data_IF_238011369087
#
_entry.id   IF_238011369087
#
_cell.length_a   1.000
_cell.length_b   1.000
_cell.length_c   1.000
_cell.angle_alpha   90.00
_cell.angle_beta   90.00
_cell.angle_gamma   90.00
#
_symmetry.space_group_name_H-M   'P 1'
#
loop_
_entity.id
_entity.type
_entity.pdbx_description
1 polymer ?
#
# COMPACT_ATOMS: atom_id res chain seq x y z
N UNK A 1 33.44 -14.30 24.26
CA UNK A 1 31.80 -13.67 24.25
C UNK A 1 31.70 -12.91 24.67
N UNK A 2 32.26 -12.08 25.67
CA UNK A 2 31.94 -10.91 26.45
C UNK A 2 32.12 -9.61 25.60
N UNK A 3 33.21 -9.65 24.22
CA UNK A 3 33.24 -8.73 23.52
C UNK A 3 32.98 -8.18 22.36
N UNK A 4 31.68 -9.17 22.20
CA UNK A 4 31.18 -9.43 21.35
C UNK A 4 29.55 -8.03 21.70
N UNK A 5 29.53 -8.54 22.96
CA UNK A 5 28.13 -6.98 23.54
C UNK A 5 28.92 -5.97 23.18
N UNK A 6 29.76 -5.42 23.50
CA UNK A 6 30.38 -4.18 23.52
C UNK A 6 29.96 -3.07 22.15
N UNK A 7 30.55 -4.02 21.19
CA UNK A 7 30.48 -3.58 19.88
C UNK A 7 29.00 -2.99 19.55
N UNK A 8 28.17 -4.03 19.65
CA UNK A 8 26.52 -4.46 19.39
C UNK A 8 25.73 -2.73 20.32
N UNK A 9 26.04 -2.72 21.21
CA UNK A 9 25.41 -1.80 22.63
C UNK A 9 26.01 -0.25 21.56
N UNK A 10 27.81 -0.16 21.74
CA UNK A 10 27.99 1.26 21.07
C UNK A 10 27.20 1.59 19.40
N UNK A 11 27.40 0.42 18.65
CA UNK A 11 26.40 0.80 17.51
C UNK A 11 24.65 0.77 17.55
N UNK A 12 24.40 -0.02 18.46
CA UNK A 12 22.98 0.78 18.92
C UNK A 12 22.94 2.22 19.38
N UNK A 13 23.79 2.47 20.29
CA UNK A 13 23.65 3.87 20.52
C UNK A 13 23.85 4.68 19.55
N UNK A 14 24.96 4.43 18.35
CA UNK A 14 24.90 5.38 17.47
C UNK A 14 24.18 5.02 16.66
N UNK A 15 23.39 4.33 16.77
CA UNK A 15 21.80 4.27 15.52
C UNK A 15 20.77 5.17 16.29
N UNK A 16 20.34 5.26 17.29
CA UNK A 16 19.74 5.95 18.63
C UNK A 16 19.94 7.64 18.09
N UNK A 17 21.12 8.23 18.15
CA UNK A 17 21.65 9.03 18.19
C UNK A 17 21.56 9.72 17.15
N UNK A 18 22.15 9.49 15.85
CA UNK A 18 21.89 9.19 14.89
C UNK A 18 20.42 9.44 14.10
N UNK A 19 19.89 8.93 14.58
CA UNK A 19 17.86 8.69 14.59
C UNK A 19 17.07 9.59 15.05
N UNK A 20 17.78 10.14 16.46
CA UNK A 20 17.42 11.57 17.36
C UNK A 20 17.61 12.53 16.41
N UNK A 21 19.13 12.81 15.59
CA UNK A 21 19.93 14.11 15.16
C UNK A 21 19.01 14.22 13.68
N UNK A 22 18.56 12.99 12.86
CA UNK A 22 17.92 12.92 12.06
C UNK A 22 16.20 13.66 11.91
N UNK A 23 15.61 13.03 13.03
CA UNK A 23 14.37 13.56 13.62
C UNK A 23 14.69 14.73 13.67
N UNK A 24 15.00 15.31 14.76
CA UNK A 24 15.07 16.66 14.97
C UNK A 24 15.71 17.54 14.02
N UNK A 25 16.22 17.19 12.71
CA UNK A 25 16.58 17.79 11.62
C UNK A 25 15.09 17.84 10.71
N UNK A 26 14.78 16.62 10.65
CA UNK A 26 13.55 16.91 9.99
C UNK A 26 12.04 17.25 10.30
N UNK A 27 12.34 18.04 11.83
CA UNK A 27 10.90 18.71 12.07
C UNK A 27 11.50 19.86 12.19
N UNK A 28 12.77 20.52 11.91
CA UNK A 28 13.02 22.09 11.41
C UNK A 28 12.85 21.91 10.14
N UNK A 29 12.34 21.68 9.24
CA UNK A 29 12.24 21.60 7.80
C UNK A 29 10.44 22.07 7.12
N UNK A 30 10.70 23.19 6.71
CA UNK A 30 9.53 24.44 6.62
C UNK A 30 8.13 23.27 5.79
N UNK A 31 7.82 23.37 5.75
CA UNK A 31 6.35 22.40 5.54
C UNK A 31 5.21 23.46 4.83
N UNK A 32 4.27 22.94 3.54
CA UNK A 32 3.48 23.67 3.07
C UNK A 32 2.41 24.15 3.97
N UNK A 33 2.16 25.84 3.85
CA UNK A 33 1.27 25.85 4.50
C UNK A 33 0.02 24.98 4.91
N UNK A 34 -0.78 24.28 4.02
CA UNK A 34 -1.85 23.79 3.70
C UNK A 34 -3.14 22.62 5.15
N UNK A 35 -1.73 22.15 6.33
CA UNK A 35 -2.30 21.51 7.09
C UNK A 35 -2.41 21.80 8.21
N UNK A 36 -4.03 21.91 8.73
CA UNK A 36 -4.55 21.71 9.97
C UNK A 36 -3.96 21.65 10.85
N UNK A 37 -2.63 20.66 11.05
CA UNK A 37 -2.22 19.98 11.99
C UNK A 37 -0.57 20.02 11.36
N UNK A 38 -0.11 21.11 11.51
CA UNK A 38 1.39 21.48 11.38
C UNK A 38 2.45 20.72 11.91
N UNK A 39 2.00 19.98 13.51
CA UNK A 39 3.04 19.26 14.26
C UNK A 39 2.83 17.88 14.02
N UNK A 40 1.53 17.47 14.39
CA UNK A 40 1.34 16.15 13.60
C UNK A 40 2.01 15.48 11.98
N UNK A 41 2.00 16.37 11.18
CA UNK A 41 2.59 16.46 9.76
C UNK A 41 4.18 16.61 9.87
N UNK A 42 4.69 17.44 10.57
CA UNK A 42 6.12 17.54 11.09
C UNK A 42 6.74 16.05 11.69
N UNK A 43 6.18 15.52 12.21
CA UNK A 43 6.27 14.48 13.27
C UNK A 43 6.49 13.29 12.14
N UNK A 44 5.32 13.29 10.99
CA UNK A 44 5.04 12.42 10.17
C UNK A 44 5.97 12.83 9.06
N UNK A 45 6.65 13.85 8.38
CA UNK A 45 7.45 13.98 7.64
C UNK A 45 9.00 13.08 8.12
N UNK A 46 9.16 13.83 9.61
CA UNK A 46 10.34 13.60 10.42
C UNK A 46 10.46 12.06 10.37
N UNK A 47 9.50 11.21 10.58
CA UNK A 47 9.93 9.87 11.00
C UNK A 47 10.20 9.23 9.66
N UNK A 48 9.21 9.58 8.34
CA UNK A 48 9.47 8.95 6.89
C UNK A 48 11.22 9.50 6.50
N UNK A 49 11.71 10.49 6.79
CA UNK A 49 12.91 10.89 6.56
C UNK A 49 13.96 10.04 7.12
N UNK A 50 13.34 10.12 8.61
CA UNK A 50 14.55 9.18 9.39
C UNK A 50 14.70 7.65 8.77
N UNK A 51 13.61 6.86 8.82
CA UNK A 51 13.22 5.65 8.12
C UNK A 51 14.24 5.69 6.45
N UNK A 52 14.02 6.12 6.12
CA UNK A 52 14.33 6.37 4.85
C UNK A 52 15.72 6.52 4.81
N UNK A 53 16.89 7.14 5.21
CA UNK A 53 18.08 7.58 5.76
C UNK A 53 18.55 6.36 6.66
N UNK A 54 18.03 6.00 7.65
CA UNK A 54 18.29 4.91 8.14
C UNK A 54 18.31 3.39 7.17
N UNK A 55 16.99 3.23 6.51
CA UNK A 55 17.31 2.04 5.90
C UNK A 55 18.24 2.43 4.55
N UNK A 56 18.41 3.48 3.46
CA UNK A 56 19.78 3.47 2.80
C UNK A 56 21.08 3.35 3.63
N UNK A 57 21.43 3.38 5.02
CA UNK A 57 22.25 3.69 5.75
C UNK A 57 22.99 2.04 5.97
N UNK A 58 21.58 1.66 6.15
CA UNK A 58 21.43 -0.33 6.29
C UNK A 58 21.73 -0.90 4.70
N UNK A 59 21.76 -0.86 3.80
CA UNK A 59 21.66 -1.17 2.54
C UNK A 59 23.24 -0.21 1.87
N UNK A 60 23.59 0.73 2.44
CA UNK A 60 25.13 0.55 2.35
C UNK A 60 26.35 -0.05 3.31
N UNK A 61 25.28 -0.28 4.29
CA UNK A 61 26.55 -1.45 4.87
C UNK A 61 26.49 -3.05 4.84
N UNK A 62 25.68 -3.01 3.92
CA UNK A 62 24.94 -4.70 3.26
C UNK A 62 24.24 -5.22 4.87
N UNK A 63 23.67 -4.55 5.47
CA UNK A 63 22.76 -4.92 6.70
C UNK A 63 20.98 -5.58 6.07
N UNK A 64 21.36 -5.30 5.40
CA UNK A 64 19.88 -5.90 4.16
C UNK A 64 19.28 -4.35 3.13
N UNK A 65 18.00 -5.43 2.72
CA UNK A 65 17.47 -3.72 1.70
C UNK A 65 16.61 -3.31 2.71
N UNK A 66 16.35 -1.86 2.19
CA UNK A 66 15.26 -0.88 2.63
C UNK A 66 14.29 -1.34 3.21
N UNK A 67 13.64 -2.05 1.85
CA UNK A 67 12.12 -2.90 2.55
C UNK A 67 12.19 -3.91 3.54
N UNK A 68 13.18 -4.44 3.55
CA UNK A 68 13.41 -5.44 4.81
C UNK A 68 13.25 -4.58 6.29
N UNK A 69 14.20 -3.15 6.08
CA UNK A 69 14.48 -2.60 7.22
C UNK A 69 12.97 -2.26 7.50
N UNK A 70 12.49 -1.56 6.91
CA UNK A 70 10.83 -0.85 6.46
C UNK A 70 10.31 -1.83 7.26
N UNK A 71 9.86 -2.66 6.78
CA UNK A 71 9.27 -3.91 7.50
C UNK A 71 9.27 -4.32 8.88
N UNK A 72 10.70 -4.66 9.51
CA UNK A 72 11.14 -4.58 10.68
C UNK A 72 10.61 -3.79 11.60
N UNK A 73 10.83 -2.33 11.00
CA UNK A 73 10.82 -1.22 12.34
C UNK A 73 9.33 -1.00 12.22
N UNK A 74 8.75 -1.11 10.95
CA UNK A 74 7.09 -0.44 10.94
C UNK A 74 6.36 -1.69 11.52
N UNK A 75 6.59 -2.05 12.49
CA UNK A 75 5.38 -3.31 13.01
C UNK A 75 3.94 -2.66 13.09
N UNK A 76 3.11 -2.61 12.33
CA UNK A 76 1.82 -2.26 12.53
C UNK A 76 1.09 -3.46 13.36
N UNK A 77 0.91 -2.83 14.58
CA UNK A 77 0.19 -3.49 15.58
C UNK A 77 -0.90 -3.88 15.22
N UNK A 78 -1.45 -5.35 15.85
CA UNK A 78 -2.76 -6.33 15.08
C UNK A 78 -3.89 -4.80 16.12
N UNK A 79 -5.19 -5.02 15.47
CA UNK A 79 -6.01 -4.10 15.57
C UNK A 79 -6.53 -4.62 16.92
N UNK A 80 -6.68 -3.10 17.94
CA UNK A 80 -7.30 -3.37 18.86
C UNK A 80 -8.98 -3.60 18.64
N UNK A 81 -9.86 -4.26 19.40
CA UNK A 81 -11.13 -4.39 19.51
C UNK A 81 -11.69 -3.18 20.31
N UNK A 82 -12.31 -2.41 19.35
CA UNK A 82 -13.16 -1.17 20.12
C UNK A 82 -14.57 -1.68 20.38
N UNK A 83 -15.42 -0.74 21.08
CA UNK A 83 -16.68 -1.16 21.46
C UNK A 83 -17.62 -1.19 20.03
N UNK A 84 -17.36 -0.60 19.08
CA UNK A 84 -18.36 -0.62 18.04
C UNK A 84 -17.37 -1.18 17.29
N UNK A 85 -16.39 -1.69 17.05
CA UNK A 85 -15.56 -2.55 15.84
C UNK A 85 -14.86 -3.39 15.66
N UNK A 86 -15.56 -4.75 15.54
CA UNK A 86 -14.87 -5.85 15.63
C UNK A 86 -14.04 -6.63 14.38
N UNK A 87 -12.49 -6.66 14.68
CA UNK A 87 -11.17 -6.72 13.83
C UNK A 87 -10.95 -8.21 14.03
N UNK A 88 -11.03 -9.35 12.65
CA UNK A 88 -10.69 -10.56 12.47
C UNK A 88 -9.84 -11.29 11.53
N UNK A 89 -9.28 -12.18 11.21
CA UNK A 89 -8.64 -12.53 9.93
C UNK A 89 -9.55 -13.48 9.34
N UNK A 90 -9.78 -13.32 8.12
CA UNK A 90 -10.15 -14.54 6.92
C UNK A 90 -9.52 -14.81 6.18
N UNK A 91 -9.55 -15.94 5.74
CA UNK A 91 -9.41 -16.36 3.87
C UNK A 91 -10.19 -16.24 3.53
N UNK A 92 -9.71 -15.46 2.35
CA UNK A 92 -9.91 -15.22 1.03
C UNK A 92 -9.30 -15.45 -0.46
N UNK A 93 -9.47 -16.79 -0.95
CA UNK A 93 -8.35 -17.38 -1.68
C UNK A 93 -6.83 -17.54 -1.23
N UNK A 94 -5.87 -16.61 -1.78
CA UNK A 94 -4.23 -16.67 -1.45
C UNK A 94 -4.04 -15.45 -0.05
N UNK A 95 -5.66 -14.44 -0.16
CA UNK A 95 -4.96 -13.41 0.98
C UNK A 95 -5.56 -13.80 2.23
N UNK A 96 -4.81 -13.52 3.32
CA UNK A 96 -5.06 -13.53 4.64
C UNK A 96 -5.72 -12.02 5.17
N UNK A 97 -6.92 -11.98 4.66
CA UNK A 97 -7.75 -10.84 4.81
C UNK A 97 -8.11 -10.21 6.43
N UNK A 98 -7.83 -8.69 6.18
CA UNK A 98 -8.46 -7.91 7.93
C UNK A 98 -9.74 -8.03 7.31
N UNK A 99 -10.47 -8.58 8.57
CA UNK A 99 -12.31 -7.82 8.28
C UNK A 99 -12.38 -6.73 9.29
N UNK A 100 -12.89 -5.42 9.15
CA UNK A 100 -13.29 -4.84 10.37
C UNK A 100 -15.47 -4.51 10.15
N UNK A 101 -15.28 -5.12 11.12
CA UNK A 101 -17.09 -5.25 10.77
C UNK A 101 -18.17 -4.43 12.15
N UNK A 102 -19.06 -3.74 12.04
CA UNK A 102 -20.41 -3.31 13.30
C UNK A 102 -19.94 -4.46 14.55
N UNK A 103 -19.91 -3.73 15.78
CA UNK A 103 -20.55 -4.82 16.69
C UNK A 103 -21.45 -4.44 16.88
N UNK A 104 -22.90 -5.17 16.54
CA UNK A 104 -23.62 -5.38 16.47
C UNK A 104 -24.10 -6.28 18.32
N UNK A 105 -25.51 -4.98 18.82
CA UNK A 105 -25.08 -5.33 20.49
C UNK A 105 -26.29 -6.35 20.38
N UNK A 106 -26.19 -7.65 20.93
CA UNK A 106 -27.29 -8.95 20.54
C UNK A 106 -28.76 -8.16 21.22
N UNK A 107 -29.56 -7.66 20.73
CA UNK A 107 -30.87 -7.56 21.63
C UNK A 107 -32.39 -6.77 20.67
N UNK A 108 -31.94 -7.51 18.94
CA UNK A 108 -33.14 -7.23 18.44
C UNK A 108 -33.07 -8.18 17.43
N UNK A 109 -34.15 -9.53 17.39
CA UNK A 109 -33.78 -11.19 16.55
C UNK A 109 -34.33 -10.49 14.95
N UNK A 110 -33.63 -9.36 14.14
CA UNK A 110 -33.96 -9.48 13.41
C UNK A 110 -32.15 -9.34 12.48
N UNK A 111 -32.00 -10.17 11.43
CA UNK A 111 -30.63 -10.44 10.66
C UNK A 111 -30.40 -9.31 9.53
N UNK A 112 -30.26 -8.05 10.36
CA UNK A 112 -29.88 -7.16 9.92
C UNK A 112 -28.48 -6.70 9.28
N UNK A 113 -27.96 -7.80 9.18
CA UNK A 113 -26.87 -8.53 7.98
C UNK A 113 -27.59 -8.17 6.80
N UNK A 114 -28.92 -9.38 6.52
CA UNK A 114 -29.00 -9.63 5.06
C UNK A 114 -29.10 -8.29 3.89
N UNK A 115 -28.28 -8.69 2.90
CA UNK A 115 -28.29 -7.25 2.24
C UNK A 115 -27.20 -6.30 2.70
N UNK A 116 -26.41 -6.14 3.66
CA UNK A 116 -25.72 -4.89 3.86
C UNK A 116 -24.49 -4.81 2.75
N UNK A 117 -24.09 -3.88 2.87
CA UNK A 117 -22.82 -3.52 1.82
C UNK A 117 -21.37 -3.78 2.23
N UNK A 118 -20.22 -3.58 1.62
CA UNK A 118 -19.11 -4.16 2.11
C UNK A 118 -17.94 -2.98 1.27
N UNK A 119 -16.93 -2.69 1.85
CA UNK A 119 -15.74 -2.32 1.26
C UNK A 119 -14.67 -3.07 1.08
N UNK A 120 -14.05 -3.66 -0.23
CA UNK A 120 -12.75 -4.06 -0.26
C UNK A 120 -11.55 -3.33 -0.14
N UNK A 121 -10.72 -2.93 0.55
CA UNK A 121 -9.71 -1.94 1.01
C UNK A 121 -8.41 -2.89 -0.01
N UNK A 122 -7.72 -1.89 -0.39
CA UNK A 122 -6.93 -2.49 -1.35
C UNK A 122 -5.00 -1.40 -0.48
N UNK A 123 -4.55 -1.39 -0.04
CA UNK A 123 -3.42 -0.77 0.91
C UNK A 123 -2.42 -0.06 0.03
N UNK A 124 -2.06 1.06 0.14
CA UNK A 124 -0.58 1.48 -0.52
C UNK A 124 0.60 0.95 -0.13
N UNK A 125 1.65 1.75 -0.62
CA UNK A 125 3.12 1.42 0.18
C UNK A 125 3.85 1.11 -1.00
N UNK A 126 3.49 1.33 -2.09
CA UNK A 126 4.33 0.76 -3.61
C UNK A 126 4.44 -0.36 -4.05
N UNK A 127 3.54 -1.11 -3.44
CA UNK A 127 3.68 -2.66 -3.90
C UNK A 127 4.78 -3.83 -2.66
N UNK A 128 5.46 -2.55 -2.34
CA UNK A 128 6.83 -3.08 -1.66
C UNK A 128 6.99 -3.08 -0.14
N UNK A 129 5.56 -2.20 0.48
CA UNK A 129 5.74 -1.93 1.79
C UNK A 129 4.34 -1.86 2.29
N UNK A 130 4.39 -2.16 3.48
CA UNK A 130 2.46 -1.88 4.36
C UNK A 130 1.99 -3.35 4.59
N UNK A 131 1.06 -3.45 5.41
CA UNK A 131 0.20 -4.25 5.53
C UNK A 131 -1.43 -4.10 5.69
N UNK A 132 -2.36 -4.59 5.85
CA UNK A 132 -3.83 -4.24 6.15
C UNK A 132 -4.01 -3.44 7.50
N UNK A 133 -3.44 -3.90 8.61
CA UNK A 133 -2.64 -3.14 9.39
C UNK A 133 -2.51 -1.51 9.85
N UNK A 134 -1.54 -0.75 8.63
CA UNK A 134 -1.57 -0.02 8.44
C UNK A 134 -2.99 1.06 8.50
N UNK A 135 -3.95 0.55 7.89
CA UNK A 135 -5.24 1.29 7.52
C UNK A 135 -6.23 0.95 8.60
N UNK A 136 -6.04 0.46 9.91
CA UNK A 136 -6.89 0.24 10.92
C UNK A 136 -7.81 1.44 11.24
N UNK A 137 -7.02 2.49 11.70
CA UNK A 137 -8.13 3.54 12.23
C UNK A 137 -8.80 4.02 10.73
N UNK A 138 -8.74 3.91 9.75
CA UNK A 138 -8.88 4.00 8.44
C UNK A 138 -10.36 3.04 8.59
N UNK A 139 -10.38 1.92 8.47
CA UNK A 139 -11.40 0.40 8.68
C UNK A 139 -12.30 0.98 9.26
N UNK A 140 -11.64 1.10 10.99
CA UNK A 140 -12.54 1.48 12.23
C UNK A 140 -13.87 2.94 11.61
N UNK A 141 -13.19 4.27 11.31
CA UNK A 141 -13.56 4.82 10.88
C UNK A 141 -14.77 4.67 10.29
N UNK A 142 -14.64 4.26 9.34
CA UNK A 142 -15.30 3.92 7.73
C UNK A 142 -16.89 2.57 8.46
N UNK A 143 -16.15 2.24 9.42
CA UNK A 143 -17.20 0.92 9.68
C UNK A 143 -18.45 1.60 10.68
N UNK A 144 -17.05 2.74 11.69
CA UNK A 144 -18.72 3.49 12.86
C UNK A 144 -19.42 4.70 12.22
N UNK A 145 -18.64 5.18 10.99
CA UNK A 145 -19.49 6.22 10.43
C UNK A 145 -20.91 5.54 9.35
N UNK A 146 -20.68 4.56 8.85
CA UNK A 146 -21.23 4.05 7.69
C UNK A 146 -21.85 2.89 8.27
N UNK A 147 -21.58 1.84 8.87
CA UNK A 147 -22.29 0.05 9.47
C UNK A 147 -21.76 -0.32 8.32
N UNK A 148 -20.82 -0.33 7.42
CA UNK A 148 -20.30 -1.01 6.29
C UNK A 148 -18.87 -2.22 6.70
N UNK A 149 -19.25 -3.15 6.38
CA UNK A 149 -17.84 -4.45 6.51
C UNK A 149 -16.73 -3.74 5.51
N UNK A 150 -15.51 -3.78 6.08
CA UNK A 150 -14.22 -3.47 5.26
C UNK A 150 -13.19 -4.94 5.09
N UNK A 151 -13.11 -5.27 4.22
CA UNK A 151 -12.35 -6.31 3.83
C UNK A 151 -10.93 -6.01 3.36
N UNK A 152 -9.95 -5.22 4.66
CA UNK A 152 -8.27 -4.88 4.22
C UNK A 152 -7.65 -6.08 3.49
N UNK A 153 -7.46 -5.97 2.00
CA UNK A 153 -6.53 -7.32 1.28
C UNK A 153 -5.69 -7.37 1.83
N UNK A 154 -4.91 -8.15 2.03
CA UNK A 154 -3.10 -8.54 1.81
C UNK A 154 -2.95 -9.49 1.15
N UNK A 155 -1.80 -8.53 0.31
CA UNK A 155 -1.62 -9.32 -1.13
C UNK A 155 0.34 -9.20 -0.55
N UNK A 156 0.52 -10.01 -1.57
CA UNK A 156 2.08 -10.32 -1.69
C UNK A 156 2.58 -9.12 -1.48
N UNK A 157 3.68 -8.98 -1.06
CA UNK A 157 4.62 -7.60 -1.23
C UNK A 157 5.85 -7.92 -2.64
N UNK A 158 6.24 -7.09 -3.16
CA UNK A 158 7.03 -6.86 -4.36
C UNK A 158 8.85 -7.93 -3.72
N UNK A 159 9.01 -7.05 -2.68
CA UNK A 159 10.14 -8.32 -2.23
C UNK A 159 10.37 -9.68 -1.93
N UNK A 160 9.18 -9.55 -1.89
CA UNK A 160 8.64 -11.70 -1.84
C UNK A 160 8.54 -11.91 -3.05
N UNK A 161 7.48 -11.38 -4.00
CA UNK A 161 7.62 -11.78 -5.29
C UNK A 161 6.74 -10.51 -6.36
N UNK A 162 7.71 -10.32 -7.09
CA UNK A 162 7.14 -9.22 -8.32
C UNK A 162 6.21 -9.75 -8.88
N UNK A 163 5.91 -8.28 -9.56
CA UNK A 163 4.37 -8.52 -10.55
C UNK A 163 4.70 -9.67 -11.47
N UNK A 164 3.28 -10.56 -11.23
CA UNK A 164 2.04 -10.51 -11.26
C UNK A 164 1.52 -10.59 -9.76
N UNK A 165 2.31 -10.59 -8.66
CA UNK A 165 1.67 -11.34 -7.43
C UNK A 165 1.13 -10.71 -6.80
N UNK A 166 1.30 -9.38 -6.70
CA UNK A 166 0.24 -8.74 -5.71
C UNK A 166 -0.88 -8.49 -6.70
N UNK A 167 -1.02 -8.18 -7.84
CA UNK A 167 -2.28 -8.18 -8.63
C UNK A 167 -2.91 -9.45 -8.63
N UNK A 168 -2.82 -10.59 -8.24
CA UNK A 168 -3.13 -11.50 -8.51
C UNK A 168 -3.64 -12.33 -6.87
N UNK A 169 -3.01 -11.63 -5.89
CA UNK A 169 -3.53 -11.97 -4.34
C UNK A 169 -4.79 -10.77 -4.30
N UNK A 170 -5.19 -9.42 -4.74
CA UNK A 170 -6.14 -8.98 -5.07
C UNK A 170 -7.51 -9.02 -6.09
N UNK A 171 -6.87 -9.85 -7.06
CA UNK A 171 -7.78 -10.05 -7.84
C UNK A 171 -8.83 -11.24 -6.93
N UNK A 172 -7.81 -12.57 -6.84
CA UNK A 172 -8.69 -13.35 -6.66
C UNK A 172 -9.05 -13.68 -4.84
N UNK A 173 -8.58 -12.46 -3.97
CA UNK A 173 -9.49 -11.88 -2.95
C UNK A 173 -11.20 -11.07 -3.33
N UNK A 174 -10.79 -10.52 -4.37
CA UNK A 174 -12.20 -9.60 -5.22
C UNK A 174 -13.10 -10.70 -5.10
N UNK A 175 -12.60 -11.67 -5.85
CA UNK A 175 -13.57 -12.48 -6.39
C UNK A 175 -13.63 -13.60 -5.59
N UNK A 176 -12.95 -13.40 -4.36
CA UNK A 176 -13.82 -14.75 -3.62
C UNK A 176 -15.01 -13.81 -2.34
N UNK A 177 -14.18 -13.01 -1.96
CA UNK A 177 -14.99 -12.10 -1.26
C UNK A 177 -16.67 -11.71 -1.95
N UNK A 178 -16.49 -11.46 -3.45
CA UNK A 178 -17.63 -11.71 -4.22
C UNK A 178 -18.66 -13.00 -3.57
N UNK A 179 -17.94 -14.34 -4.39
CA UNK A 179 -18.66 -15.32 -4.26
C UNK A 179 -19.10 -15.64 -2.66
N UNK A 180 -18.57 -15.51 -1.44
CA UNK A 180 -18.85 -15.30 -0.47
C UNK A 180 -20.02 -14.05 0.26
N UNK A 181 -20.15 -13.33 -1.08
CA UNK A 181 -21.18 -12.46 -0.46
C UNK A 181 -22.81 -12.58 0.70
N UNK A 182 -23.00 -13.40 -0.62
CA UNK A 182 -24.69 -14.29 0.13
C UNK A 182 -24.14 -14.56 1.91
N UNK A 183 -23.00 -15.96 1.74
CA UNK A 183 -22.81 -16.22 3.06
C UNK A 183 -22.27 -15.41 4.54
N UNK A 184 -21.93 -14.71 3.65
CA UNK A 184 -21.34 -13.51 4.48
C UNK A 184 -22.40 -12.40 4.84
N UNK A 185 -24.14 -12.38 4.67
CA UNK A 185 -25.01 -11.41 4.40
C UNK A 185 -24.84 -10.58 3.36
N UNK A 186 -24.06 -10.55 2.80
CA UNK A 186 -23.92 -8.74 2.23
C UNK A 186 -24.83 -9.52 0.63
N UNK A 187 -25.13 -8.05 0.57
CA UNK A 187 -25.15 -7.74 -1.21
C UNK A 187 -24.12 -7.42 -2.13
N UNK A 188 -24.25 -8.41 -3.08
CA UNK A 188 -23.14 -8.36 -4.17
C UNK A 188 -23.35 -7.12 -4.79
N UNK A 189 -24.40 -7.21 -4.93
CA UNK A 189 -24.59 -5.50 -5.59
C UNK A 189 -24.25 -4.00 -4.93
N UNK A 190 -24.49 -4.42 -3.82
CA UNK A 190 -23.39 -3.08 -2.17
C UNK A 190 -21.72 -3.28 -2.34
N UNK A 191 -20.87 -4.12 -2.92
CA UNK A 191 -19.80 -3.96 -2.51
C UNK A 191 -19.04 -2.70 -3.19
N UNK A 192 -18.58 -2.14 -2.16
CA UNK A 192 -17.18 -0.96 -3.58
C UNK A 192 -16.04 -1.85 -3.48
N UNK A 193 -15.24 -1.36 -4.34
CA UNK A 193 -13.56 -1.81 -3.80
C UNK A 193 -12.82 -0.16 -3.83
N UNK A 194 -12.19 -0.32 -3.14
CA UNK A 194 -11.23 0.83 -2.87
C UNK A 194 -9.47 0.63 -2.75
N UNK A 195 -8.46 1.83 -2.69
CA UNK A 195 -7.26 2.16 -2.07
C UNK A 195 -6.45 3.10 -2.54
N UNK A 196 -5.80 3.01 -1.95
CA UNK A 196 -4.63 4.28 -2.09
C UNK A 196 -3.23 3.96 -2.54
N UNK A 197 -2.85 5.07 -3.36
CA UNK A 197 -1.48 5.32 -3.84
C UNK A 197 -1.23 3.47 -4.81
N UNK A 198 -0.38 2.85 -4.18
CA UNK A 198 -0.42 1.74 -5.07
C UNK A 198 -1.73 0.43 -4.97
N UNK A 199 -2.45 0.75 -4.13
CA UNK A 199 -3.50 0.09 -3.72
C UNK A 199 -4.52 0.91 -4.78
N UNK A 200 -4.68 2.26 -4.91
CA UNK A 200 -5.35 2.61 -6.08
C UNK A 200 -5.44 2.30 -7.36
N UNK A 201 -3.81 2.02 -8.07
CA UNK A 201 -3.67 1.35 -9.02
C UNK A 201 -3.96 -0.07 -8.86
N UNK A 202 -3.32 -1.25 -7.80
CA UNK A 202 -4.50 -2.39 -7.94
C UNK A 202 -5.96 -2.48 -8.00
N UNK A 203 -6.32 -1.18 -7.39
CA UNK A 203 -7.88 -1.24 -7.56
C UNK A 203 -8.75 -0.92 -9.11
N UNK A 204 -7.75 -0.10 -9.23
CA UNK A 204 -7.71 -0.17 -11.25
C UNK A 204 -7.96 -1.35 -12.21
N UNK A 205 -7.04 -2.12 -11.61
CA UNK A 205 -6.38 -3.05 -12.59
C UNK A 205 -7.60 -4.14 -12.19
N UNK A 206 -7.77 -4.61 -10.66
CA UNK A 206 -9.09 -5.32 -10.20
C UNK A 206 -10.27 -4.95 -11.04
N UNK A 207 -10.53 -4.00 -11.13
CA UNK A 207 -11.95 -3.59 -11.51
C UNK A 207 -11.68 -3.87 -13.25
N UNK A 208 -10.57 -3.74 -14.33
CA UNK A 208 -10.45 -3.53 -15.54
C UNK A 208 -10.19 -4.91 -15.93
N UNK A 209 -9.58 -5.85 -15.67
CA UNK A 209 -9.59 -7.13 -15.27
C UNK A 209 -11.09 -7.98 -15.00
N UNK A 210 -12.33 -7.34 -14.26
CA UNK A 210 -12.85 -7.84 -13.81
C UNK A 210 -14.03 -7.74 -15.22
N UNK A 211 -14.27 -6.15 -15.82
CA UNK A 211 -14.61 -6.64 -16.94
C UNK A 211 -14.39 -6.44 -18.13
N UNK A 212 -12.94 -6.88 -18.17
CA UNK A 212 -12.56 -7.97 -19.43
C UNK A 212 -12.58 -9.13 -19.82
N UNK A 213 -12.22 -9.66 -18.40
CA UNK A 213 -12.86 -11.36 -18.09
C UNK A 213 -14.44 -11.73 -18.54
N UNK A 214 -15.10 -10.53 -18.53
CA UNK A 214 -16.50 -10.65 -18.38
C UNK A 214 -17.30 -11.39 -17.29
N UNK A 215 -16.68 -11.02 -16.46
CA UNK A 215 -16.78 -11.65 -15.09
C UNK A 215 -18.24 -10.92 -14.24
N UNK A 216 -19.41 -11.93 -13.33
CA UNK A 216 -20.80 -11.28 -12.99
C UNK A 216 -20.14 -10.16 -11.76
N UNK A 217 -19.33 -10.49 -11.62
CA UNK A 217 -19.09 -9.50 -10.72
C UNK A 217 -18.97 -7.85 -10.86
N UNK A 218 -19.56 -7.09 -10.13
CA UNK A 218 -19.07 -5.34 -10.75
C UNK A 218 -19.13 -5.19 -9.08
N UNK A 219 -17.50 -4.28 -9.02
CA UNK A 219 -18.05 -3.26 -7.81
C UNK A 219 -19.15 -2.32 -8.41
N UNK A 220 -19.73 -1.89 -7.06
CA UNK A 220 -21.21 -0.66 -7.31
C UNK A 220 -20.06 0.56 -7.46
N UNK A 221 -19.20 0.94 -6.97
CA UNK A 221 -17.85 2.12 -6.52
C UNK A 221 -16.58 1.32 -7.11
N UNK A 222 -15.71 1.36 -7.48
CA UNK A 222 -14.06 2.29 -6.98
C UNK A 222 -14.01 3.22 -6.58
N UNK A 223 -12.88 3.33 -5.83
CA UNK A 223 -12.64 4.82 -5.00
C UNK A 223 -11.16 4.46 -5.48
N UNK A 224 -10.40 5.53 -5.66
CA UNK A 224 -8.87 5.54 -6.03
C UNK A 224 -7.87 6.54 -5.25
N UNK A 225 -7.81 6.51 -4.03
CA UNK A 225 -7.03 7.74 -3.35
C UNK A 225 -5.25 7.60 -3.88
N UNK A 226 -5.17 9.21 -4.35
CA UNK A 226 -4.14 9.32 -5.34
C UNK A 226 -3.66 7.96 -6.00
N UNK A 227 -4.02 7.46 -6.74
CA UNK A 227 -3.49 5.85 -7.23
C UNK A 227 -2.34 6.49 -8.33
N UNK A 228 -1.25 5.55 -8.33
CA UNK A 228 -0.29 5.29 -9.56
C UNK A 228 -1.11 5.01 -11.06
N UNK A 229 -1.45 5.63 -11.73
CA UNK A 229 -1.87 5.52 -12.94
C UNK A 229 -0.83 5.20 -14.15
N UNK A 230 0.14 5.84 -14.48
CA UNK A 230 1.39 5.53 -15.46
C UNK A 230 2.97 5.45 -14.67
N UNK A 231 3.47 4.37 -15.49
CA UNK A 231 4.61 3.83 -15.07
C UNK A 231 5.40 4.42 -16.36
N UNK A 232 5.19 5.22 -17.30
CA UNK A 232 5.60 5.52 -18.65
C UNK A 232 6.11 6.68 -18.77
N UNK A 233 6.01 7.40 -18.16
CA UNK A 233 6.39 9.21 -17.84
C UNK A 233 6.73 9.56 -16.51
N UNK A 234 7.65 9.60 -15.55
CA UNK A 234 8.00 9.92 -14.05
C UNK A 234 8.26 11.10 -14.00
N UNK A 235 8.33 12.24 -15.13
CA UNK A 235 8.52 13.75 -15.31
C UNK A 235 7.24 14.71 -15.41
N UNK A 236 6.18 13.63 -15.57
CA UNK A 236 4.79 14.60 -15.09
C UNK A 236 5.11 16.55 -14.82
N UNK A 237 4.42 17.54 -15.28
CA UNK A 237 4.33 18.63 -14.31
C UNK A 237 4.15 18.10 -12.54
N UNK A 238 3.40 17.47 -12.39
CA UNK A 238 2.95 17.53 -10.88
C UNK A 238 4.44 16.72 -10.16
N UNK A 239 5.10 15.72 -10.92
CA UNK A 239 6.23 15.17 -10.16
C UNK A 239 8.13 15.77 -10.53
N UNK A 240 7.99 17.07 -11.37
CA UNK A 240 8.64 17.78 -11.40
C UNK A 240 8.71 18.88 -10.09
N UNK A 241 7.54 19.97 -10.36
CA UNK A 241 7.15 20.40 -9.08
C UNK A 241 7.01 19.83 -7.96
N UNK A 242 6.79 18.81 -7.79
CA UNK A 242 6.93 18.12 -5.72
C UNK A 242 7.89 17.06 -5.76
N UNK A 243 9.12 17.11 -6.57
CA UNK A 243 10.46 16.74 -6.61
C UNK A 243 10.71 16.67 -5.05
N UNK A 244 10.53 17.47 -4.56
CA UNK A 244 11.48 18.55 -3.38
C UNK A 244 10.77 17.89 -2.43
N UNK A 245 9.02 17.36 -2.23
CA UNK A 245 8.36 16.93 -1.13
C UNK A 245 8.74 15.77 -0.22
N UNK A 246 8.61 16.05 1.15
CA UNK A 246 9.26 15.16 2.06
C UNK A 246 9.84 13.55 1.88
N UNK A 247 8.50 13.11 1.12
CA UNK A 247 8.00 11.78 0.66
C UNK A 247 8.66 11.63 -0.70
N UNK A 248 8.69 12.13 -1.41
CA UNK A 248 8.80 12.27 -2.86
C UNK A 248 10.47 12.33 -3.54
N UNK A 249 10.73 12.96 -2.71
CA UNK A 249 12.70 13.68 -2.05
C UNK A 249 13.21 11.68 -2.03
N UNK A 250 12.68 11.08 -1.05
CA UNK A 250 13.48 9.99 0.16
C UNK A 250 13.17 8.84 -0.67
N UNK A 251 12.04 8.91 -1.32
CA UNK A 251 11.30 7.51 -1.57
C UNK A 251 11.25 8.20 -3.24
N UNK A 252 11.86 7.62 -3.84
CA UNK A 252 11.60 7.92 -5.50
C UNK A 252 10.64 6.94 -6.12
N UNK A 253 9.78 6.99 -6.86
CA UNK A 253 8.47 6.16 -7.37
C UNK A 253 9.51 5.27 -8.45
N UNK A 254 10.73 5.51 -9.01
CA UNK A 254 11.64 4.74 -9.60
C UNK A 254 11.58 3.12 -8.92
N UNK A 255 12.17 3.57 -7.70
CA UNK A 255 12.67 2.39 -6.88
C UNK A 255 11.25 1.48 -6.55
N UNK A 256 9.94 2.00 -6.16
CA UNK A 256 9.17 0.83 -6.31
C UNK A 256 8.60 0.56 -7.65
N UNK A 257 9.03 1.38 -8.57
CA UNK A 257 8.37 0.26 -9.76
C UNK A 257 9.64 -0.91 -10.32
N UNK A 258 10.62 -0.34 -10.09
CA UNK A 258 11.67 -1.15 -10.53
C UNK A 258 11.40 -2.60 -9.65
N UNK A 259 11.24 -2.03 -8.25
CA UNK A 259 10.87 -3.68 -6.85
C UNK A 259 9.94 -4.20 -7.58
N UNK A 260 8.70 -3.56 -7.75
CA UNK A 260 7.69 -4.36 -8.51
C UNK A 260 7.64 -5.02 -9.96
N UNK A 261 8.48 -4.66 -10.73
CA UNK A 261 8.24 -5.01 -12.18
C UNK A 261 9.35 -5.95 -12.15
N UNK A 262 10.76 -5.80 -11.58
CA UNK A 262 11.46 -6.79 -11.83
C UNK A 262 12.31 -7.71 -10.61
N UNK A 263 11.36 -7.17 -9.57
CA UNK A 263 12.01 -7.96 -7.38
C UNK A 263 12.74 -6.87 -7.31
N UNK A 264 13.79 -6.55 -8.26
CA UNK A 264 15.33 -5.48 -7.73
C UNK A 264 15.13 -4.10 -8.02
N UNK A 265 16.86 -3.84 -8.17
CA UNK A 265 16.86 -2.18 -8.09
C UNK A 265 17.25 -2.19 -9.59
N UNK A 266 17.27 -3.29 -10.47
CA UNK A 266 18.44 -3.15 -11.68
C UNK A 266 17.78 -1.90 -13.04
N UNK A 267 16.18 -1.81 -12.90
CA UNK A 267 15.74 -0.97 -13.70
C UNK A 267 15.08 0.53 -12.87
N UNK A 268 15.80 0.82 -11.71
CA UNK A 268 15.24 1.94 -11.13
C UNK A 268 15.62 3.04 -11.68
N UNK A 269 17.01 3.04 -12.09
CA UNK A 269 17.87 4.34 -12.68
C UNK A 269 17.34 4.34 -14.10
N UNK A 270 16.77 3.72 -15.21
CA UNK A 270 16.01 3.29 -16.33
C UNK A 270 14.70 4.69 -16.15
N UNK A 271 13.91 3.74 -15.42
CA UNK A 271 12.46 3.62 -14.75
C UNK A 271 12.52 5.34 -14.61
N UNK A 272 13.94 6.01 -14.04
CA UNK A 272 13.91 7.51 -13.40
C UNK A 272 13.91 8.16 -14.80
N UNK A 273 14.04 7.60 -15.73
CA UNK A 273 14.74 9.03 -16.47
C UNK A 273 13.97 8.66 -18.11
N UNK A 274 12.42 7.59 -17.30
CA UNK A 274 11.59 8.07 -18.12
C UNK A 274 10.53 9.31 -19.10
N UNK A 275 11.00 10.49 -19.73
CA UNK A 275 10.20 11.61 -19.57
C UNK A 275 9.66 11.41 -21.17
N UNK A 276 8.65 10.65 -21.68
CA UNK A 276 8.15 10.36 -22.44
C UNK A 276 7.77 9.30 -22.90
N UNK A 277 6.44 8.45 -23.25
CA UNK A 277 6.48 7.18 -24.20
C UNK A 277 7.44 7.25 -25.74
N UNK A 278 8.09 7.20 -25.48
CA UNK A 278 8.97 6.75 -27.04
C UNK A 278 8.94 5.15 -27.54
N UNK A 279 8.73 5.06 -28.46
CA UNK A 279 8.47 3.89 -29.33
C UNK A 279 9.13 3.13 -28.44
N UNK A 280 10.81 3.12 -28.37
CA UNK A 280 11.39 2.56 -27.36
C UNK A 280 11.13 2.25 -26.50
N UNK A 281 11.26 2.72 -25.25
CA UNK A 281 10.22 2.94 -24.20
C UNK A 281 9.07 1.48 -24.20
N UNK A 282 8.73 1.58 -25.51
CA UNK A 282 6.93 0.74 -25.16
C UNK A 282 7.68 -0.20 -25.60
N UNK A 283 8.54 -0.77 -26.36
CA UNK A 283 9.20 -1.86 -26.65
C UNK A 283 10.03 -2.92 -25.61
N UNK A 284 10.78 -1.90 -25.00
CA UNK A 284 11.54 -2.27 -23.65
C UNK A 284 10.49 -2.72 -22.51
N UNK A 285 9.70 -1.98 -22.24
CA UNK A 285 8.42 -2.14 -21.49
C UNK A 285 7.10 -3.68 -21.73
N UNK A 286 7.36 -3.97 -23.07
CA UNK A 286 6.37 -5.02 -23.71
C UNK A 286 7.49 -5.91 -23.57
N UNK A 287 9.05 -6.11 -24.02
CA UNK A 287 10.14 -7.17 -23.47
C UNK A 287 10.07 -7.28 -21.96
N UNK A 288 9.97 -6.24 -20.95
CA UNK A 288 10.53 -6.87 -19.79
C UNK A 288 9.07 -7.37 -19.14
N UNK A 289 8.23 -7.30 -19.98
CA UNK A 289 6.61 -7.22 -18.63
C UNK A 289 5.73 -8.51 -19.62
N UNK A 290 6.18 -9.08 -20.50
CA UNK A 290 5.82 -10.17 -21.76
C UNK A 290 4.26 -9.09 -22.36
N UNK A 291 3.71 -9.60 -23.10
CA UNK A 291 2.36 -9.56 -23.60
C UNK A 291 1.37 -8.89 -22.74
N UNK A 292 1.19 -9.37 -21.68
CA UNK A 292 0.15 -9.22 -20.49
C UNK A 292 0.19 -7.86 -20.15
N UNK A 293 0.88 -6.92 -20.27
CA UNK A 293 0.36 -5.57 -19.41
C UNK A 293 0.53 -4.63 -20.61
N UNK A 294 1.21 -5.10 -22.08
CA UNK A 294 0.44 -3.60 -22.61
C UNK A 294 -0.49 -3.15 -22.91
N UNK A 295 -1.65 -4.18 -22.95
CA UNK A 295 -2.78 -4.24 -23.54
C UNK A 295 -3.28 -3.83 -22.08
N UNK A 296 -3.04 -3.56 -20.96
CA UNK A 296 -3.95 -3.20 -19.88
C UNK A 296 -3.39 -1.10 -19.80
N UNK A 297 -2.30 -1.22 -20.20
CA UNK A 297 -1.86 0.76 -19.79
C UNK A 297 -2.08 1.26 -20.83
N UNK A 298 -2.42 0.81 -22.31
CA UNK A 298 -1.96 1.39 -23.22
C UNK A 298 -3.95 1.66 -23.84
N UNK A 299 -4.80 1.91 -23.16
CA UNK A 299 -6.09 2.03 -23.45
C UNK A 299 -6.81 3.34 -22.73
N UNK A 300 -6.32 4.18 -21.25
CA UNK A 300 -6.27 4.99 -21.25
C UNK A 300 -5.66 6.20 -22.16
#
# INVERSE_FOLDING_TARGET
LILMGCCSCRFLLFLSAASACLLAYGLYEPLPDFSQDRALLALRCAALKTLTALGRLMERLNLGSFETAAHRILRFPAPSYTSSVIFYYRQFANSRTLVAMPRHESGTGENRTAGAAAVIYIHGGGWALGAPEMHNSLCEQLVEQTGITVFAVRYRLSSEQPFPAAFDDCLSATLAIFDAAKSLGLDAGRIAIAGDSAGGQLTASVVQQLRRSGSPHRPKLHLMVYPVTQAVNLRTSSHRSHSNVALMKHLPSSRFLSLYLAGDMSAADWISQLGHATEYARLAYKRATGEVLVNAYMHM
#
